data_IF_103749409781
#
_entry.id   IF_103749409781
#
_cell.length_a   1.000
_cell.length_b   1.000
_cell.length_c   1.000
_cell.angle_alpha   90.00
_cell.angle_beta   90.00
_cell.angle_gamma   90.00
#
_symmetry.space_group_name_H-M   'P 1'
#
loop_
_entity.id
_entity.type
_entity.pdbx_description
1 polymer ?
#
# COMPACT_ATOMS: atom_id res chain seq x y z
N UNK A 1 -42.55 -17.49 -34.84
CA UNK A 1 -41.72 -17.10 -33.61
C UNK A 1 -40.31 -17.76 -34.61
N UNK A 2 -39.28 -17.08 -33.83
CA UNK A 2 -38.25 -17.77 -34.11
C UNK A 2 -37.42 -18.17 -32.57
N UNK A 3 -37.03 -19.22 -32.67
CA UNK A 3 -36.47 -19.93 -32.25
C UNK A 3 -35.05 -19.18 -30.99
N UNK A 4 -35.30 -19.16 -30.29
CA UNK A 4 -34.06 -18.54 -29.20
C UNK A 4 -32.81 -19.66 -29.15
N UNK A 5 -31.54 -19.80 -29.17
CA UNK A 5 -30.84 -20.23 -29.37
C UNK A 5 -30.18 -19.98 -27.72
N UNK A 6 -29.81 -20.92 -27.29
CA UNK A 6 -29.36 -21.19 -25.91
C UNK A 6 -27.61 -20.95 -26.19
N UNK A 7 -27.44 -20.03 -24.79
CA UNK A 7 -25.87 -19.63 -24.87
C UNK A 7 -24.72 -20.96 -24.58
N UNK A 8 -23.86 -21.06 -25.65
CA UNK A 8 -23.03 -22.14 -25.93
C UNK A 8 -22.21 -21.99 -24.37
N UNK A 9 -21.66 -23.12 -24.14
CA UNK A 9 -20.76 -23.83 -22.86
C UNK A 9 -19.53 -22.64 -22.86
N UNK A 10 -19.32 -21.78 -22.36
CA UNK A 10 -17.81 -21.09 -22.20
C UNK A 10 -17.12 -21.98 -21.39
N UNK A 11 -15.90 -22.54 -22.00
CA UNK A 11 -14.87 -23.47 -21.68
C UNK A 11 -15.07 -22.56 -20.27
N UNK A 12 -14.15 -23.70 -19.22
CA UNK A 12 -13.78 -22.84 -18.04
C UNK A 12 -12.58 -22.24 -17.98
N UNK A 13 -12.36 -21.21 -18.81
CA UNK A 13 -11.26 -20.81 -19.36
C UNK A 13 -10.57 -19.73 -18.34
N UNK A 14 -8.93 -19.57 -18.17
CA UNK A 14 -7.97 -18.62 -16.94
C UNK A 14 -9.06 -17.59 -16.72
N UNK A 15 -8.51 -17.35 -15.06
CA UNK A 15 -9.12 -16.30 -15.00
C UNK A 15 -8.53 -14.97 -16.12
N UNK A 16 -8.94 -14.22 -16.47
CA UNK A 16 -8.32 -13.02 -16.67
C UNK A 16 -7.65 -11.89 -15.92
N UNK A 17 -6.01 -11.64 -16.45
CA UNK A 17 -5.44 -10.58 -15.77
C UNK A 17 -5.87 -9.47 -15.27
N UNK A 18 -5.88 -8.94 -13.89
CA UNK A 18 -6.47 -7.52 -13.88
C UNK A 18 -5.41 -6.53 -14.47
N UNK A 19 -5.64 -5.31 -14.33
CA UNK A 19 -4.82 -3.89 -15.33
C UNK A 19 -3.63 -3.84 -14.29
N UNK A 20 -3.64 -4.15 -13.59
CA UNK A 20 -1.81 -3.90 -13.19
C UNK A 20 -1.14 -5.54 -13.80
N UNK A 21 -1.92 -6.67 -13.20
CA UNK A 21 -0.96 -7.93 -14.27
C UNK A 21 -0.87 -8.29 -15.83
N UNK A 22 -1.73 -7.25 -16.36
CA UNK A 22 -1.67 -6.93 -18.18
C UNK A 22 -0.14 -5.72 -18.19
N UNK A 23 0.28 -5.33 -17.22
CA UNK A 23 1.28 -4.07 -17.44
C UNK A 23 2.17 -5.42 -17.48
N UNK A 24 2.68 -6.40 -17.17
CA UNK A 24 3.64 -7.19 -16.65
C UNK A 24 4.38 -7.25 -17.69
N UNK A 25 3.17 -7.74 -18.99
CA UNK A 25 3.36 -8.24 -20.13
C UNK A 25 4.36 -6.82 -21.39
N UNK A 26 4.62 -5.83 -20.84
CA UNK A 26 5.36 -4.69 -20.87
C UNK A 26 6.80 -4.91 -20.70
N UNK A 27 7.98 -4.56 -21.78
CA UNK A 27 9.36 -4.72 -21.77
C UNK A 27 9.51 -4.20 -20.62
N UNK A 28 9.84 -2.95 -20.11
CA UNK A 28 9.93 -2.66 -18.89
C UNK A 28 9.76 -3.01 -17.52
N UNK A 29 8.91 -3.92 -17.21
CA UNK A 29 8.27 -4.84 -15.93
C UNK A 29 9.47 -5.86 -16.04
N UNK A 30 9.41 -6.27 -17.18
CA UNK A 30 10.32 -7.61 -17.93
C UNK A 30 11.71 -7.55 -17.44
N UNK A 31 12.22 -6.21 -18.16
CA UNK A 31 13.67 -5.83 -17.69
C UNK A 31 14.24 -5.35 -16.50
N UNK A 32 13.45 -4.63 -15.46
CA UNK A 32 13.36 -4.48 -14.15
C UNK A 32 13.51 -6.28 -13.41
N UNK A 33 12.74 -7.04 -13.52
CA UNK A 33 12.52 -8.36 -12.82
C UNK A 33 13.69 -8.59 -13.46
N UNK A 34 13.94 -9.19 -14.69
CA UNK A 34 15.29 -9.35 -14.91
C UNK A 34 16.45 -8.61 -14.18
N UNK A 35 16.71 -7.70 -13.91
CA UNK A 35 17.96 -6.56 -14.01
C UNK A 35 18.02 -6.52 -12.32
N UNK A 36 16.79 -7.00 -11.67
CA UNK A 36 17.24 -7.09 -10.23
C UNK A 36 16.66 -8.17 -10.09
N UNK A 37 16.82 -9.40 -10.55
CA UNK A 37 17.10 -11.25 -10.76
C UNK A 37 15.70 -11.34 -9.65
N UNK A 38 15.06 -10.65 -9.50
CA UNK A 38 13.37 -11.67 -9.61
C UNK A 38 12.48 -11.59 -10.08
N UNK A 39 12.79 -11.84 -11.63
CA UNK A 39 12.32 -12.63 -12.58
C UNK A 39 11.92 -14.62 -12.03
N UNK A 40 13.11 -15.00 -11.60
CA UNK A 40 13.30 -16.26 -11.00
C UNK A 40 11.78 -16.49 -9.96
N UNK A 41 11.66 -15.76 -9.24
CA UNK A 41 10.42 -16.00 -8.58
C UNK A 41 9.02 -16.33 -8.65
N UNK A 42 8.61 -16.04 -9.51
CA UNK A 42 7.49 -16.43 -10.20
C UNK A 42 6.90 -17.89 -10.81
N UNK A 43 8.34 -18.29 -11.62
CA UNK A 43 8.44 -20.04 -11.54
C UNK A 43 8.34 -20.42 -10.88
N UNK A 44 9.38 -20.26 -9.91
CA UNK A 44 9.25 -21.23 -8.40
C UNK A 44 7.92 -21.06 -7.74
N UNK A 45 7.07 -19.90 -7.30
CA UNK A 45 5.79 -19.80 -6.91
C UNK A 45 5.07 -20.71 -7.65
N UNK A 46 4.51 -20.97 -9.16
CA UNK A 46 4.09 -21.47 -9.76
C UNK A 46 4.51 -22.96 -9.74
N UNK A 47 5.92 -23.57 -9.28
CA UNK A 47 5.64 -25.06 -9.10
C UNK A 47 5.19 -25.18 -8.17
N UNK A 48 5.44 -24.35 -6.69
CA UNK A 48 5.09 -24.54 -5.51
C UNK A 48 3.78 -24.88 -5.40
N UNK A 49 2.98 -24.05 -6.49
CA UNK A 49 1.22 -24.33 -6.42
C UNK A 49 0.80 -25.73 -7.31
N UNK A 50 1.25 -25.47 -8.41
CA UNK A 50 1.70 -27.32 -8.69
C UNK A 50 1.59 -28.34 -7.60
N UNK A 51 2.58 -28.10 -6.97
CA UNK A 51 2.92 -29.28 -6.23
C UNK A 51 1.94 -28.95 -4.72
N UNK A 52 1.72 -28.55 -4.76
CA UNK A 52 0.26 -28.64 -3.77
C UNK A 52 -0.69 -29.33 -3.84
N UNK A 53 -1.02 -30.24 -2.76
CA UNK A 53 -2.06 -31.52 -3.04
C UNK A 53 -3.32 -30.94 -1.71
N UNK A 54 -3.40 -29.78 -1.71
CA UNK A 54 -4.52 -29.74 -0.22
C UNK A 54 -4.46 -27.85 -0.29
N UNK A 55 -5.70 -27.57 -0.15
CA UNK A 55 -5.48 -25.97 -0.02
C UNK A 55 -4.88 -25.53 1.55
N UNK A 56 -4.53 -26.31 2.66
CA UNK A 56 -3.64 -25.68 3.18
C UNK A 56 -2.10 -25.77 3.01
N UNK A 57 -1.53 -26.99 2.08
CA UNK A 57 -0.33 -26.80 1.33
C UNK A 57 -0.17 -25.46 0.71
N UNK A 58 -1.23 -25.27 -0.04
CA UNK A 58 -1.20 -24.44 -1.11
C UNK A 58 -1.09 -23.28 -0.03
N UNK A 59 -1.56 -22.53 1.09
CA UNK A 59 -1.87 -21.69 1.77
C UNK A 59 -0.26 -21.47 1.98
N UNK A 60 0.35 -22.24 2.46
CA UNK A 60 1.43 -22.26 3.39
C UNK A 60 2.54 -21.67 2.12
N UNK A 61 2.38 -22.48 1.11
CA UNK A 61 2.95 -21.90 -0.35
C UNK A 61 2.78 -20.66 -0.64
N UNK A 62 1.60 -20.29 -0.82
CA UNK A 62 1.77 -18.68 -0.70
C UNK A 62 2.11 -17.92 0.15
N UNK A 63 2.04 -17.90 1.50
CA UNK A 63 2.34 -17.09 2.72
C UNK A 63 3.90 -17.27 2.67
N UNK A 64 5.02 -18.10 2.44
CA UNK A 64 6.08 -18.26 2.62
C UNK A 64 7.02 -18.04 1.20
N UNK A 65 6.41 -17.79 0.30
CA UNK A 65 6.75 -17.18 -1.03
C UNK A 65 6.57 -15.73 -1.26
N UNK A 66 5.17 -15.25 -0.63
CA UNK A 66 5.19 -13.96 -0.83
C UNK A 66 6.16 -13.07 0.98
N UNK A 67 6.38 -13.64 1.80
CA UNK A 67 7.44 -13.53 2.58
C UNK A 67 8.53 -13.48 2.40
N UNK A 68 8.72 -14.22 1.44
CA UNK A 68 10.29 -14.48 1.12
C UNK A 68 10.59 -13.34 -0.05
N UNK A 69 9.29 -13.00 -1.45
CA UNK A 69 9.23 -11.41 -1.37
C UNK A 69 9.76 -10.32 -0.79
N UNK A 70 9.11 -10.29 0.20
CA UNK A 70 9.11 -9.15 0.68
C UNK A 70 10.49 -8.93 1.59
N UNK A 71 11.12 -9.99 2.16
CA UNK A 71 12.56 -9.97 2.94
C UNK A 71 13.45 -9.96 2.00
N UNK A 72 13.36 -10.57 1.04
CA UNK A 72 14.25 -10.11 0.18
C UNK A 72 14.42 -8.61 -1.10
N UNK A 73 13.21 -7.83 -0.74
CA UNK A 73 13.35 -6.58 -1.59
C UNK A 73 13.96 -5.79 -0.50
N UNK A 74 13.22 -5.96 0.85
CA UNK A 74 13.87 -5.14 2.22
C UNK A 74 15.58 -5.36 2.33
N UNK A 75 16.50 -6.87 1.95
CA UNK A 75 17.56 -7.23 2.01
C UNK A 75 18.38 -6.39 0.69
N UNK A 76 17.79 -6.50 -0.45
CA UNK A 76 18.21 -5.17 -1.56
C UNK A 76 18.41 -4.41 -0.88
N UNK A 77 17.58 -3.30 -0.29
CA UNK A 77 17.16 -1.81 -0.65
C UNK A 77 18.36 -1.51 0.86
N UNK A 78 18.52 -2.61 1.27
CA UNK A 78 19.42 -2.06 2.34
C UNK A 78 21.43 -2.94 2.49
N UNK A 79 21.09 -3.62 0.87
CA UNK A 79 22.26 -3.78 1.04
C UNK A 79 23.04 -5.25 1.25
N UNK A 80 22.19 -6.45 1.82
CA UNK A 80 22.07 -7.37 2.36
C UNK A 80 22.22 -8.54 0.99
N UNK A 81 23.10 -9.30 1.09
CA UNK A 81 23.42 -10.31 0.03
C UNK A 81 23.86 -9.56 -1.08
N UNK A 82 24.15 -10.90 -1.98
CA UNK A 82 24.35 -10.61 -3.40
C UNK A 82 23.19 -9.25 -4.22
N UNK A 83 23.68 -8.55 -4.91
CA UNK A 83 22.92 -7.40 -6.09
C UNK A 83 23.40 -8.09 -7.03
N UNK A 84 22.52 -8.89 -7.96
CA UNK A 84 22.73 -8.49 -9.83
C UNK A 84 22.07 -7.38 -10.32
N UNK A 85 22.72 -6.90 -11.17
CA UNK A 85 22.14 -6.19 -12.06
C UNK A 85 22.51 -4.50 -11.64
N UNK A 86 22.43 -3.65 -12.58
CA UNK A 86 22.06 -2.44 -12.65
C UNK A 86 21.55 -1.36 -11.55
N UNK A 87 20.08 -2.01 -11.58
CA UNK A 87 19.58 -1.19 -11.03
C UNK A 87 19.55 -0.70 -9.71
N UNK A 88 19.34 0.31 -9.03
CA UNK A 88 19.76 0.80 -7.77
C UNK A 88 18.78 -0.23 -6.46
N UNK A 89 19.78 0.02 -5.61
CA UNK A 89 19.58 -1.13 -3.84
C UNK A 89 17.90 -0.72 -3.75
N UNK A 90 17.67 0.39 -3.62
CA UNK A 90 16.82 1.12 -3.05
C UNK A 90 15.41 1.16 -3.92
N UNK A 91 15.62 0.28 -5.27
CA UNK A 91 14.39 0.31 -6.15
C UNK A 91 13.73 -0.44 -5.78
N UNK A 92 12.38 0.19 -5.40
CA UNK A 92 10.95 -0.27 -5.42
C UNK A 92 10.13 -1.11 -5.84
N UNK A 93 10.64 -0.69 -7.82
CA UNK A 93 9.43 -1.66 -8.37
C UNK A 93 9.72 -3.38 -8.69
N UNK A 94 10.80 -3.36 -8.24
CA UNK A 94 11.55 -5.14 -8.39
C UNK A 94 10.30 -5.68 -7.52
N UNK A 95 9.76 -5.52 -6.27
CA UNK A 95 9.06 -6.00 -5.39
C UNK A 95 7.81 -6.13 -5.92
N UNK A 96 7.39 -5.02 -6.39
CA UNK A 96 6.03 -4.46 -6.80
C UNK A 96 5.55 -5.34 -8.62
N UNK A 97 6.69 -5.16 -9.02
CA UNK A 97 6.38 -6.36 -9.82
C UNK A 97 6.03 -7.94 -9.89
N UNK A 98 7.00 -8.40 -9.24
CA UNK A 98 7.28 -9.41 -8.87
C UNK A 98 6.27 -10.08 -7.79
N UNK A 99 5.45 -8.93 -7.38
CA UNK A 99 4.01 -9.40 -6.72
C UNK A 99 3.20 -9.86 -7.46
N UNK A 100 2.87 -8.59 -8.62
CA UNK A 100 1.81 -8.79 -9.79
C UNK A 100 2.48 -10.17 -10.36
N UNK A 101 3.35 -10.52 -10.85
CA UNK A 101 3.70 -11.60 -10.95
C UNK A 101 3.40 -13.03 -10.08
N UNK A 102 3.51 -13.07 -9.01
CA UNK A 102 3.27 -14.07 -8.20
C UNK A 102 1.12 -14.42 -8.32
N UNK A 103 1.01 -12.61 -8.43
CA UNK A 103 -0.68 -12.60 -8.57
C UNK A 103 -0.81 -13.48 -9.34
N UNK A 104 -0.70 -13.23 -10.49
CA UNK A 104 -0.94 -13.42 -12.08
C UNK A 104 -0.89 -15.05 -12.18
N UNK A 105 0.53 -15.75 -10.97
CA UNK A 105 0.17 -17.42 -11.30
C UNK A 105 -0.83 -17.55 -10.11
N UNK A 106 -1.29 -17.30 -9.20
CA UNK A 106 -2.23 -17.96 -8.70
C UNK A 106 -3.55 -17.63 -8.76
N UNK A 107 -3.39 -16.63 -10.12
CA UNK A 107 -4.65 -16.38 -10.76
C UNK A 107 -5.40 -17.34 -11.69
N UNK A 108 -4.02 -17.87 -12.29
CA UNK A 108 -4.37 -18.75 -13.01
C UNK A 108 -4.19 -20.38 -13.20
N UNK A 109 -3.49 -20.33 -11.84
CA UNK A 109 -3.17 -21.74 -11.22
C UNK A 109 -4.76 -22.36 -10.67
N UNK A 110 -4.90 -23.52 -11.99
CA UNK A 110 -6.05 -24.43 -11.18
C UNK A 110 -5.44 -25.89 -10.35
N UNK A 111 -6.37 -25.85 -9.13
CA UNK A 111 -5.59 -27.48 -8.38
C UNK A 111 -6.02 -28.35 -8.38
N UNK A 112 -5.44 -29.66 -8.63
CA UNK A 112 -6.27 -30.85 -8.55
C UNK A 112 -7.53 -31.22 -7.32
N UNK A 113 -7.09 -30.12 -6.45
CA UNK A 113 -8.40 -30.52 -5.32
C UNK A 113 -9.26 -29.31 -5.66
N UNK A 114 -10.94 -29.25 -4.93
CA UNK A 114 -11.71 -28.39 -5.01
C UNK A 114 -11.02 -27.26 -4.28
N UNK A 115 -11.20 -26.32 -5.11
CA UNK A 115 -10.93 -24.23 -4.78
C UNK A 115 -11.88 -23.45 -5.07
N UNK A 116 -12.85 -23.29 -4.12
CA UNK A 116 -13.79 -22.49 -4.35
C UNK A 116 -13.36 -20.80 -4.39
N UNK A 117 -13.94 -20.07 -4.83
CA UNK A 117 -13.75 -18.45 -5.28
C UNK A 117 -13.10 -17.78 -3.85
N UNK A 118 -14.11 -18.36 -2.87
CA UNK A 118 -13.44 -17.51 -1.30
C UNK A 118 -12.64 -18.13 -1.07
N UNK A 119 -11.67 -19.20 -1.42
CA UNK A 119 -10.57 -19.88 -0.55
C UNK A 119 -9.77 -19.32 -1.75
N UNK A 120 -10.03 -19.14 -3.12
CA UNK A 120 -8.95 -18.59 -3.49
C UNK A 120 -8.79 -17.01 -3.49
N UNK A 121 -9.52 -16.04 -2.96
CA UNK A 121 -9.35 -14.64 -2.57
C UNK A 121 -8.90 -14.63 -1.52
N UNK A 122 -9.13 -15.79 -0.53
CA UNK A 122 -8.34 -16.18 0.95
C UNK A 122 -6.67 -16.12 0.19
N UNK A 123 -6.29 -16.97 -0.58
CA UNK A 123 -5.21 -17.01 -0.88
C UNK A 123 -4.50 -16.05 -1.50
N UNK A 124 -5.30 -14.94 -2.42
CA UNK A 124 -4.90 -13.90 -2.84
C UNK A 124 -4.74 -12.76 -1.98
N UNK A 125 -5.92 -12.75 -0.78
CA UNK A 125 -5.40 -12.01 0.62
C UNK A 125 -4.09 -12.28 1.32
N UNK A 126 -3.58 -13.76 1.36
CA UNK A 126 -3.08 -13.82 2.34
C UNK A 126 -1.24 -13.61 1.26
N UNK A 127 -1.72 -13.60 -0.17
CA UNK A 127 -0.38 -13.18 -0.73
C UNK A 127 -0.03 -11.60 -0.59
N UNK A 128 -1.01 -11.10 -0.93
CA UNK A 128 -0.76 -9.60 -0.81
C UNK A 128 -0.70 -9.38 0.87
N UNK A 129 -0.80 -9.49 1.59
CA UNK A 129 -0.94 -9.69 3.35
C UNK A 129 1.30 -9.61 3.07
N UNK A 130 1.39 -10.91 3.14
CA UNK A 130 2.24 -11.54 3.43
C UNK A 130 4.08 -10.92 2.39
N UNK A 131 3.39 -10.21 1.15
CA UNK A 131 4.47 -9.60 0.18
C UNK A 131 4.58 -8.45 0.46
N UNK A 132 3.19 -7.54 1.28
CA UNK A 132 3.36 -5.86 2.19
C UNK A 132 3.74 -5.62 3.26
N UNK A 133 4.43 -6.93 4.01
CA UNK A 133 5.75 -6.52 4.96
C UNK A 133 4.32 -7.03 6.32
N UNK A 134 3.20 -6.98 6.53
CA UNK A 134 2.34 -6.95 7.29
C UNK A 134 2.51 -8.15 7.95
N UNK A 135 2.79 -9.30 7.58
CA UNK A 135 3.25 -10.69 8.10
C UNK A 135 4.49 -10.86 8.70
N UNK A 136 5.91 -9.59 8.50
CA UNK A 136 7.07 -9.55 8.74
C UNK A 136 6.69 -8.93 10.27
N UNK A 137 6.06 -7.45 10.52
CA UNK A 137 6.23 -6.89 11.65
C UNK A 137 6.80 -7.38 13.14
N UNK A 138 7.54 -7.13 13.60
CA UNK A 138 8.15 -7.81 14.82
C UNK A 138 7.96 -6.97 15.86
N UNK A 139 7.77 -7.48 16.87
CA UNK A 139 7.65 -6.97 18.50
C UNK A 139 8.84 -6.71 18.86
N UNK A 140 9.89 -5.69 19.37
CA UNK A 140 10.78 -5.77 19.74
C UNK A 140 10.59 -5.72 21.59
N UNK A 141 11.49 -6.24 22.21
CA UNK A 141 11.68 -5.88 24.20
C UNK A 141 11.01 -4.31 24.58
N UNK A 142 10.95 -4.72 25.45
CA UNK A 142 9.90 -3.24 26.38
C UNK A 142 10.87 -2.20 26.63
N UNK A 143 12.29 -2.68 26.46
CA UNK A 143 13.31 -1.39 26.22
C UNK A 143 13.41 -0.62 25.04
N UNK A 144 13.02 -1.46 23.31
CA UNK A 144 13.34 -0.63 22.55
C UNK A 144 11.78 -0.38 22.07
N UNK A 145 11.70 1.25 21.54
CA UNK A 145 10.50 1.89 20.66
C UNK A 145 9.88 1.26 19.38
N UNK A 146 8.54 1.76 19.23
CA UNK A 146 8.22 0.58 18.57
C UNK A 146 7.63 1.63 17.43
N UNK A 147 8.24 1.83 15.86
CA UNK A 147 7.43 2.24 15.63
C UNK A 147 7.46 1.93 14.19
N UNK A 148 6.09 2.22 13.48
CA UNK A 148 5.50 1.33 12.25
C UNK A 148 5.14 2.68 11.04
N UNK A 149 6.06 2.54 10.12
CA UNK A 149 6.02 2.96 8.53
C UNK A 149 4.84 2.73 7.74
N UNK A 150 4.34 3.31 7.02
CA UNK A 150 3.94 2.61 5.51
C UNK A 150 4.14 3.33 4.39
N UNK A 151 4.16 2.75 2.85
CA UNK A 151 4.74 3.16 1.89
C UNK A 151 3.67 2.58 1.31
N UNK A 152 3.56 3.37 -0.18
CA UNK A 152 2.77 3.01 -1.13
C UNK A 152 3.55 2.11 -2.45
N UNK A 153 3.02 0.89 -3.42
CA UNK A 153 3.15 0.73 -4.42
C UNK A 153 3.33 1.75 -5.60
N UNK A 154 4.48 1.54 -6.56
CA UNK A 154 4.55 2.10 -7.67
C UNK A 154 2.81 2.93 -8.36
N UNK A 155 2.37 4.10 -9.17
CA UNK A 155 1.67 4.11 -9.98
C UNK A 155 1.71 4.81 -10.92
N UNK A 156 0.89 5.66 -11.42
CA UNK A 156 0.30 6.42 -13.22
C UNK A 156 1.40 5.32 -13.72
N UNK A 157 1.46 4.25 -13.82
CA UNK A 157 2.10 3.27 -14.38
C UNK A 157 1.68 3.18 -15.96
N UNK A 158 0.60 3.70 -16.52
CA UNK A 158 0.13 4.24 -18.07
C UNK A 158 0.61 5.39 -18.67
N UNK A 159 0.97 5.92 -17.88
CA UNK A 159 1.30 7.59 -17.95
C UNK A 159 3.02 6.64 -18.41
N UNK A 160 4.24 6.12 -17.38
CA UNK A 160 5.15 5.56 -17.65
C UNK A 160 5.40 4.44 -17.07
N UNK A 161 4.90 3.06 -17.31
CA UNK A 161 5.31 1.87 -16.49
C UNK A 161 6.94 1.61 -15.90
N UNK A 162 7.62 2.67 -16.17
CA UNK A 162 8.92 2.55 -15.32
C UNK A 162 9.05 3.45 -13.84
N UNK A 163 7.96 4.21 -13.86
CA UNK A 163 7.59 4.78 -12.53
C UNK A 163 7.57 4.28 -11.41
N UNK A 164 8.47 4.49 -9.84
CA UNK A 164 9.12 3.38 -8.74
C UNK A 164 8.01 4.75 -7.77
N UNK A 165 8.08 4.50 -6.55
CA UNK A 165 7.46 5.93 -5.71
C UNK A 165 8.45 5.44 -4.42
N UNK A 166 9.04 6.64 -4.08
CA UNK A 166 9.77 7.11 -2.93
C UNK A 166 9.43 6.82 -1.73
N UNK A 167 8.08 6.27 -1.68
CA UNK A 167 7.40 5.78 -0.35
C UNK A 167 7.98 4.46 0.19
N UNK A 168 7.24 3.79 -1.07
CA UNK A 168 7.86 2.37 -1.33
C UNK A 168 9.19 1.89 -1.01
N UNK A 169 10.17 2.75 -1.97
CA UNK A 169 11.62 2.64 -1.62
C UNK A 169 12.03 3.16 -0.14
N UNK A 170 11.73 4.02 0.66
CA UNK A 170 11.66 4.69 2.16
C UNK A 170 11.15 3.29 2.77
N UNK A 171 10.29 2.94 2.76
CA UNK A 171 9.47 1.51 3.57
C UNK A 171 10.61 0.28 3.75
N UNK A 172 11.23 0.25 2.44
CA UNK A 172 11.94 -1.22 2.07
C UNK A 172 13.54 -0.55 2.91
N UNK A 173 13.90 0.58 3.27
CA UNK A 173 14.92 0.81 3.44
C UNK A 173 15.16 1.05 5.08
N UNK A 174 13.81 0.98 5.36
CA UNK A 174 13.59 1.66 6.85
C UNK A 174 13.50 0.56 7.86
N UNK A 175 12.46 -1.00 6.87
CA UNK A 175 12.22 -2.41 7.69
C UNK A 175 13.22 -3.17 8.40
N UNK A 176 12.71 -3.14 9.69
CA UNK A 176 13.36 -3.98 10.44
C UNK A 176 14.67 -2.77 11.10
N UNK A 177 14.89 -2.07 11.01
CA UNK A 177 15.84 -0.91 11.24
C UNK A 177 16.12 -0.60 12.60
N UNK A 178 17.49 -0.47 13.52
CA UNK A 178 17.46 -0.19 14.40
C UNK A 178 17.81 1.32 14.59
N UNK A 179 17.10 2.44 14.80
CA UNK A 179 17.73 3.51 15.18
C UNK A 179 18.40 3.90 16.77
N UNK A 180 19.12 4.57 16.97
CA UNK A 180 19.91 5.19 18.30
C UNK A 180 18.70 6.31 18.41
N UNK A 181 18.60 6.69 19.95
CA UNK A 181 17.96 7.59 20.16
C UNK A 181 18.17 7.91 21.59
N UNK A 182 18.27 9.33 21.78
CA UNK A 182 18.74 9.44 23.61
C UNK A 182 17.73 9.05 24.07
N UNK A 183 16.78 8.39 24.24
CA UNK A 183 15.93 7.85 24.69
C UNK A 183 15.78 6.46 24.75
N UNK A 184 17.25 5.87 23.96
CA UNK A 184 17.62 4.24 23.67
C UNK A 184 16.75 4.10 22.11
N UNK A 185 17.37 2.70 22.07
CA UNK A 185 16.94 2.55 20.47
C UNK A 185 15.42 2.11 20.62
N UNK A 186 14.96 2.46 18.46
CA UNK A 186 13.62 2.41 18.25
C UNK A 186 13.69 1.70 17.31
N UNK A 187 13.04 0.56 16.71
CA UNK A 187 12.82 -0.55 15.68
C UNK A 187 11.73 -0.03 14.86
N UNK A 188 12.05 0.45 13.59
CA UNK A 188 11.63 0.65 12.77
C UNK A 188 10.84 -0.84 11.81
N UNK A 189 9.10 -0.91 11.84
CA UNK A 189 8.32 -1.63 10.95
C UNK A 189 7.96 -1.35 10.14
N UNK A 190 8.34 -1.64 8.76
CA UNK A 190 7.28 -0.77 7.52
C UNK A 190 6.09 -2.01 6.82
N UNK A 191 5.20 -1.32 5.56
CA UNK A 191 4.67 -2.01 5.61
C UNK A 191 4.10 -1.17 3.90
N UNK A 192 3.73 -1.54 3.33
CA UNK A 192 3.57 -1.04 1.87
C UNK A 192 2.04 -1.24 1.74
N UNK A 193 1.60 -0.55 1.19
CA UNK A 193 -0.54 -0.45 0.90
C UNK A 193 -0.43 -0.19 -1.01
N UNK A 194 -1.65 -0.78 -1.65
CA UNK A 194 -1.61 -0.77 -2.67
C UNK A 194 -2.17 0.36 -3.17
N UNK A 195 -2.03 0.87 -4.36
CA UNK A 195 -2.40 2.56 -5.00
C UNK A 195 -3.97 1.94 -5.91
N UNK A 196 -5.11 0.94 -4.83
CA UNK A 196 -6.18 0.88 -5.19
C UNK A 196 -7.52 1.04 -4.42
N UNK A 197 -8.44 1.83 -4.75
CA UNK A 197 -9.50 1.99 -4.13
C UNK A 197 -10.08 0.59 -3.45
N UNK A 198 -10.35 -0.28 -4.51
CA UNK A 198 -11.02 -1.25 -3.62
C UNK A 198 -10.80 -2.00 -2.29
N UNK A 199 -9.37 -2.25 -2.45
CA UNK A 199 -8.66 -2.58 -1.78
C UNK A 199 -8.73 -1.63 0.23
N UNK A 200 -8.92 -0.19 -0.03
CA UNK A 200 -9.41 0.64 0.69
C UNK A 200 -10.57 0.62 1.52
N UNK A 201 -11.82 0.10 0.21
CA UNK A 201 -12.83 0.03 0.50
C UNK A 201 -13.81 -1.04 1.70
N UNK A 202 -12.81 -2.53 1.18
CA UNK A 202 -12.80 -3.03 1.51
C UNK A 202 -12.52 -3.46 2.83
N UNK A 203 -11.41 -2.61 3.58
CA UNK A 203 -10.67 -2.58 4.45
C UNK A 203 -9.28 -2.96 4.88
N UNK A 204 -8.58 -2.86 3.85
CA UNK A 204 -7.21 -3.22 3.99
C UNK A 204 -6.59 -2.62 4.73
N UNK A 205 -6.96 -0.94 5.44
CA UNK A 205 -6.33 0.29 6.28
C UNK A 205 -6.31 -0.72 7.68
N UNK A 206 -7.52 -0.93 8.26
CA UNK A 206 -8.23 -1.09 8.76
C UNK A 206 -7.54 -2.62 9.49
N UNK A 207 -7.32 -3.65 8.77
CA UNK A 207 -6.87 -4.68 9.00
C UNK A 207 -5.09 -4.73 9.12
N UNK A 208 -4.74 -4.13 8.30
CA UNK A 208 -2.86 -4.19 8.87
C UNK A 208 -2.84 -3.34 10.00
N UNK A 209 -3.60 -2.85 10.08
CA UNK A 209 -2.95 -1.12 11.50
C UNK A 209 -4.01 -1.50 12.68
N UNK A 210 -4.96 -1.63 12.60
CA UNK A 210 -5.97 -1.68 13.54
C UNK A 210 -5.42 -2.62 15.24
N UNK A 211 -4.45 -3.68 14.88
CA UNK A 211 -4.06 -4.40 15.79
C UNK A 211 -2.52 -4.21 16.17
N UNK A 212 -2.19 -3.01 15.79
CA UNK A 212 -0.87 -3.04 15.45
C UNK A 212 -0.95 -0.95 16.53
N UNK A 213 -1.57 -0.49 16.12
CA UNK A 213 -1.66 1.01 16.76
C UNK A 213 -2.00 1.02 18.58
N UNK A 214 -2.43 0.01 18.51
CA UNK A 214 -2.21 0.14 20.29
C UNK A 214 -0.72 -0.20 21.14
N UNK A 215 0.30 -0.89 20.10
CA UNK A 215 1.47 -0.94 20.68
C UNK A 215 2.58 -0.49 20.17
N UNK A 216 2.41 0.53 19.32
CA UNK A 216 3.39 1.11 18.76
C UNK A 216 3.38 2.82 19.64
N UNK A 217 4.85 2.84 19.83
CA UNK A 217 5.29 4.35 20.14
C UNK A 217 5.12 5.59 19.35
N UNK A 218 5.30 5.69 18.00
CA UNK A 218 5.08 6.23 17.06
C UNK A 218 4.41 5.21 15.59
N UNK A 219 3.54 6.09 14.77
CA UNK A 219 3.21 5.28 13.64
C UNK A 219 3.19 6.83 13.08
N UNK A 220 3.73 6.33 11.34
CA UNK A 220 3.69 7.68 10.60
C UNK A 220 3.06 7.18 9.19
N UNK A 221 2.55 7.65 8.33
CA UNK A 221 2.46 7.57 6.52
C UNK A 221 2.84 7.69 5.87
N UNK A 222 3.61 7.37 4.82
CA UNK A 222 4.79 8.25 3.87
C UNK A 222 3.84 7.77 3.12
N UNK A 223 4.20 9.04 1.85
CA UNK A 223 3.97 8.98 0.41
C UNK A 223 4.49 10.05 -0.45
N UNK A 224 4.38 9.95 -1.49
CA UNK A 224 5.16 10.28 -2.59
C UNK A 224 4.25 12.08 -2.67
N UNK A 225 5.36 13.00 -2.37
CA UNK A 225 4.68 14.52 -1.89
C UNK A 225 5.80 15.43 -2.81
N UNK A 226 5.84 16.72 -2.71
CA UNK A 226 6.26 17.38 -3.44
C UNK A 226 8.06 17.23 -3.67
N UNK A 227 8.80 17.86 -4.81
CA UNK A 227 10.13 17.70 -4.97
C UNK A 227 10.57 18.59 -3.79
N UNK A 228 11.56 18.14 -3.47
CA UNK A 228 12.35 19.08 -2.99
C UNK A 228 12.30 19.07 -1.22
N UNK A 229 11.39 18.67 -0.48
CA UNK A 229 10.78 19.25 0.75
C UNK A 229 10.11 17.94 0.86
N UNK A 230 9.53 17.93 2.80
CA UNK A 230 8.75 17.26 3.20
C UNK A 230 7.85 17.89 3.78
N UNK A 231 6.37 17.49 4.21
CA UNK A 231 5.13 18.32 3.98
C UNK A 231 4.36 17.14 5.20
N UNK A 232 4.28 17.79 6.56
CA UNK A 232 3.90 17.35 7.56
C UNK A 232 2.12 17.68 7.72
N UNK A 233 1.04 16.99 7.24
CA UNK A 233 -0.31 17.22 7.11
C UNK A 233 -0.88 17.31 8.29
N UNK A 234 -1.45 18.33 8.52
CA UNK A 234 -2.00 18.52 10.04
C UNK A 234 -3.31 17.93 9.39
N UNK A 235 -4.20 17.98 8.71
CA UNK A 235 -5.77 17.83 8.46
C UNK A 235 -6.00 16.66 7.74
N UNK A 236 -6.62 15.66 7.87
CA UNK A 236 -6.86 14.94 6.49
C UNK A 236 -8.48 14.87 6.31
N UNK A 237 -8.74 14.90 5.32
CA UNK A 237 -10.26 15.14 4.45
C UNK A 237 -11.47 13.63 4.36
N UNK A 238 -12.48 13.63 4.94
CA UNK A 238 -13.06 12.51 4.31
C UNK A 238 -13.47 12.33 3.11
N UNK A 239 -12.78 12.94 2.16
CA UNK A 239 -13.38 12.72 0.47
C UNK A 239 -12.18 12.03 -0.57
N UNK A 240 -12.58 11.61 -1.54
CA UNK A 240 -12.13 10.95 -2.64
C UNK A 240 -12.67 12.13 -4.14
N UNK A 241 -11.32 12.42 -4.55
CA UNK A 241 -10.87 13.81 -5.99
C UNK A 241 -11.26 12.55 -7.15
N UNK A 242 -11.23 11.41 -7.84
CA UNK A 242 -11.62 11.08 -8.46
C UNK A 242 -10.57 10.89 -9.24
N UNK A 243 -9.17 10.63 -8.82
CA UNK A 243 -8.06 10.27 -10.11
C UNK A 243 -7.92 8.75 -9.81
N UNK A 244 -7.83 8.46 -11.32
CA UNK A 244 -7.53 6.83 -11.47
C UNK A 244 -6.14 6.38 -10.30
N UNK A 245 -6.54 5.03 -9.93
CA UNK A 245 -6.28 4.03 -9.09
C UNK A 245 -5.04 3.17 -10.11
N UNK A 246 -4.37 2.33 -9.88
CA UNK A 246 -3.90 1.09 -10.64
C UNK A 246 -4.49 0.45 -11.41
N UNK A 247 -5.74 -0.19 -10.89
CA UNK A 247 -6.46 -0.62 -12.41
C UNK A 247 -7.28 0.16 -12.52
N UNK A 248 -7.53 1.50 -13.08
CA UNK A 248 -7.72 2.70 -13.55
C UNK A 248 -9.28 3.18 -13.17
N UNK A 249 -9.60 2.56 -11.79
CA UNK A 249 -10.58 2.87 -11.07
C UNK A 249 -10.87 4.09 -10.56
N UNK A 250 -11.80 5.24 -11.50
CA UNK A 250 -11.84 6.39 -10.31
C UNK A 250 -13.21 6.44 -9.57
N UNK A 251 -12.57 7.10 -8.30
CA UNK A 251 -13.98 6.89 -7.28
C UNK A 251 -13.86 8.44 -6.50
N UNK A 252 -15.26 8.68 -6.76
CA UNK A 252 -15.32 10.56 -6.43
C UNK A 252 -16.65 10.38 -5.42
N UNK A 253 -16.28 10.96 -4.20
CA UNK A 253 -17.23 10.97 -2.68
C UNK A 253 -16.90 10.39 -1.55
N UNK A 254 -17.38 10.53 -0.78
CA UNK A 254 -16.64 10.26 0.76
C UNK A 254 -16.46 9.27 0.85
N UNK A 255 -15.24 8.97 1.77
CA UNK A 255 -14.08 7.86 2.16
C UNK A 255 -15.55 7.01 2.93
N UNK A 256 -15.61 5.64 2.11
CA UNK A 256 -16.26 4.90 3.25
C UNK A 256 -15.63 3.77 4.35
N UNK A 257 -16.39 4.31 5.51
CA UNK A 257 -15.62 3.72 6.65
C UNK A 257 -16.94 2.70 7.43
N UNK A 258 -16.85 2.23 8.36
CA UNK A 258 -17.23 0.76 8.81
C UNK A 258 -18.66 1.41 9.49
N UNK A 259 -18.56 2.70 10.01
CA UNK A 259 -19.45 3.61 10.87
C UNK A 259 -19.45 4.79 10.18
N UNK A 260 -20.31 4.89 9.17
CA UNK A 260 -20.80 5.95 8.42
C UNK A 260 -21.31 6.94 9.36
N UNK A 261 -22.46 6.82 10.29
CA UNK A 261 -23.07 7.65 11.12
C UNK A 261 -22.46 8.71 11.70
N UNK A 262 -21.25 8.26 12.65
CA UNK A 262 -20.37 8.76 13.41
C UNK A 262 -18.91 9.09 12.82
N UNK A 263 -18.89 9.38 11.26
CA UNK A 263 -17.93 9.73 10.24
C UNK A 263 -17.71 11.11 10.55
N UNK A 264 -16.26 11.83 10.94
CA UNK A 264 -16.28 13.08 10.96
C UNK A 264 -15.74 13.75 9.50
N UNK A 265 -16.15 14.71 8.62
CA UNK A 265 -15.53 15.34 7.66
C UNK A 265 -13.68 15.83 7.95
N UNK A 266 -13.40 15.40 9.28
CA UNK A 266 -11.81 16.01 9.38
C UNK A 266 -11.37 15.14 10.64
N UNK A 267 -9.75 14.87 10.55
CA UNK A 267 -9.22 14.58 11.64
C UNK A 267 -7.86 15.01 11.65
N UNK A 268 -7.33 15.08 12.37
CA UNK A 268 -6.20 15.63 13.08
C UNK A 268 -4.66 14.97 13.52
N UNK A 269 -3.64 15.23 12.32
CA UNK A 269 -2.74 14.53 13.20
C UNK A 269 -2.31 14.94 15.17
N UNK A 270 -1.85 13.75 15.33
CA UNK A 270 -1.06 13.73 16.72
C UNK A 270 0.53 14.15 16.40
N UNK A 271 1.12 13.63 15.42
CA UNK A 271 2.38 14.01 15.17
C UNK A 271 2.80 15.38 15.81
N UNK A 272 3.91 15.73 16.53
CA UNK A 272 5.06 16.74 17.08
C UNK A 272 5.41 17.55 15.76
N UNK A 273 4.61 18.24 15.41
CA UNK A 273 5.07 19.15 13.86
C UNK A 273 5.49 20.30 14.08
N UNK A 274 5.98 20.52 15.12
CA UNK A 274 7.10 21.60 15.53
C UNK A 274 8.35 21.52 15.65
N UNK A 275 8.43 20.07 16.54
CA UNK A 275 9.62 19.55 16.60
C UNK A 275 10.43 18.74 15.33
N UNK A 276 9.00 18.31 14.30
CA UNK A 276 9.54 18.30 13.29
C UNK A 276 10.38 19.37 12.72
N UNK A 277 9.50 20.31 12.29
CA UNK A 277 9.81 21.84 11.30
C UNK A 277 11.12 22.09 11.71
N UNK A 278 11.55 21.96 13.40
CA UNK A 278 12.46 22.72 14.03
C UNK A 278 13.68 21.21 13.84
N UNK A 279 13.27 20.42 13.62
CA UNK A 279 14.39 19.18 13.33
C UNK A 279 15.16 19.71 12.27
N UNK A 280 16.97 19.52 12.42
CA UNK A 280 17.42 19.43 11.56
C UNK A 280 17.66 18.15 10.70
N UNK A 281 17.05 17.75 9.68
CA UNK A 281 16.41 16.65 8.82
C UNK A 281 17.46 16.39 7.80
N UNK A 282 18.21 16.77 7.69
CA UNK A 282 19.34 17.43 6.49
C UNK A 282 18.67 17.94 5.20
N UNK A 283 18.98 17.34 4.13
CA UNK A 283 19.05 17.59 2.58
C UNK A 283 17.48 18.42 2.27
N UNK A 284 16.67 17.98 3.04
CA UNK A 284 14.85 18.30 2.69
C UNK A 284 14.39 18.93 3.67
N UNK A 285 13.73 20.45 4.07
CA UNK A 285 13.24 20.87 4.91
C UNK A 285 11.70 20.50 4.87
N UNK A 286 11.26 20.15 6.32
CA UNK A 286 10.28 19.84 6.54
C UNK A 286 9.17 20.82 7.11
N UNK A 287 7.91 20.91 6.31
CA UNK A 287 7.03 22.46 6.13
C UNK A 287 5.79 21.60 7.14
N UNK A 288 5.42 22.29 7.93
CA UNK A 288 3.93 22.30 8.42
C UNK A 288 3.09 22.81 7.41
N UNK A 289 2.39 21.66 6.29
CA UNK A 289 1.02 22.04 6.07
C UNK A 289 -0.70 21.61 6.73
N UNK A 290 -0.69 23.36 6.71
CA UNK A 290 -2.36 23.20 7.09
C UNK A 290 -3.09 23.23 6.18
N UNK A 291 -2.88 23.45 4.71
CA UNK A 291 -3.76 23.95 3.92
C UNK A 291 -4.85 22.60 3.34
N UNK A 292 -6.01 22.54 3.60
CA UNK A 292 -7.24 22.17 3.32
C UNK A 292 -7.86 22.84 2.32
N UNK A 293 -8.73 21.93 1.56
CA UNK A 293 -10.00 22.42 0.32
C UNK A 293 -11.22 21.48 1.15
N UNK A 294 -12.75 22.52 1.38
CA UNK A 294 -13.27 22.55 2.03
C UNK A 294 -14.67 22.99 1.34
N UNK A 295 -15.78 22.97 1.53
CA UNK A 295 -16.75 23.12 1.19
C UNK A 295 -17.64 23.78 2.50
N UNK A 296 -17.57 25.28 2.83
CA UNK A 296 -17.90 26.06 4.15
C UNK A 296 -19.67 25.74 4.36
N UNK A 297 -19.72 25.45 5.81
CA UNK A 297 -21.19 25.52 5.95
C UNK A 297 -22.18 26.35 5.57
N UNK A 298 -22.86 26.07 4.88
CA UNK A 298 -23.71 26.49 4.33
C UNK A 298 -23.58 26.97 2.32
N UNK A 299 -22.44 27.16 2.26
CA UNK A 299 -21.92 27.07 1.14
C UNK A 299 -22.30 25.66 0.25
N UNK A 300 -21.72 25.75 -0.92
CA UNK A 300 -22.17 24.93 -2.16
C UNK A 300 -20.75 24.69 -2.78
N UNK A 301 -19.94 25.81 -3.01
CA UNK A 301 -18.62 25.54 -3.77
C UNK A 301 -17.05 25.22 -2.87
N UNK A 302 -16.51 24.58 -3.61
CA UNK A 302 -15.11 24.41 -2.72
C UNK A 302 -14.31 25.48 -2.17
N UNK A 303 -13.61 25.83 -1.42
CA UNK A 303 -12.80 27.01 -1.35
C UNK A 303 -11.38 26.25 -0.43
N UNK A 304 -10.24 26.98 -0.61
CA UNK A 304 -8.96 26.36 -0.27
C UNK A 304 -8.99 27.26 1.29
N UNK A 305 -8.59 26.90 2.01
CA UNK A 305 -8.25 27.13 3.31
C UNK A 305 -6.62 27.35 4.05
N UNK A 306 -5.99 27.93 4.21
CA UNK A 306 -4.45 27.90 4.63
C UNK A 306 -4.35 27.62 5.87
N UNK A 307 -5.20 27.73 6.73
CA UNK A 307 -4.74 27.60 7.84
C UNK A 307 -6.10 26.11 8.41
N UNK A 308 -6.56 25.52 7.72
CA UNK A 308 -7.16 24.11 8.13
C UNK A 308 -8.70 24.48 8.16
N UNK A 309 -9.68 23.46 8.54
CA UNK A 309 -11.40 23.55 7.91
C UNK A 309 -11.76 24.79 8.92
N UNK A 310 -12.84 25.09 8.85
CA UNK A 310 -13.51 25.84 8.91
C UNK A 310 -14.80 25.08 9.89
N UNK A 311 -15.38 25.11 11.30
CA UNK A 311 -16.60 24.42 11.59
C UNK A 311 -17.91 24.15 10.43
N UNK A 312 -17.82 22.74 10.81
CA UNK A 312 -19.07 22.78 10.23
C UNK A 312 -18.59 21.88 8.54
N UNK A 313 -17.69 22.76 8.03
CA UNK A 313 -17.24 22.25 6.72
C UNK A 313 -17.05 20.92 5.89
N UNK A 314 -17.45 20.82 4.96
CA UNK A 314 -17.38 19.39 4.30
C UNK A 314 -16.18 19.41 3.67
N UNK A 315 -15.84 18.09 3.55
CA UNK A 315 -13.83 17.84 3.10
C UNK A 315 -14.46 17.89 1.65
N UNK A 316 -13.06 18.14 0.85
CA UNK A 316 -12.92 17.58 -0.64
C UNK A 316 -11.46 17.65 -0.77
N UNK A 317 -10.45 18.33 0.16
CA UNK A 317 -9.10 17.91 0.30
C UNK A 317 -8.41 18.18 1.47
N UNK A 318 -7.93 17.10 2.05
CA UNK A 318 -7.04 17.32 3.02
C UNK A 318 -5.81 17.86 2.63
N UNK A 319 -4.57 18.32 3.93
CA UNK A 319 -3.10 18.22 3.51
C UNK A 319 -2.59 17.48 2.49
N UNK A 320 -2.92 16.35 2.44
CA UNK A 320 -2.02 15.26 1.67
C UNK A 320 -3.30 15.17 0.17
N UNK A 321 -3.66 16.04 -0.21
CA UNK A 321 -4.74 15.96 -1.11
C UNK A 321 -6.51 15.37 -0.96
N UNK A 322 -7.24 14.55 -2.12
CA UNK A 322 -7.84 13.80 -2.40
C UNK A 322 -8.02 12.48 -2.50
N UNK A 323 -6.75 12.14 -2.62
CA UNK A 323 -5.92 10.62 -3.23
C UNK A 323 -5.94 9.52 -2.24
N UNK A 324 -5.49 8.57 -2.19
CA UNK A 324 -4.68 7.57 -1.09
C UNK A 324 -4.19 7.85 -0.26
N UNK A 325 -3.71 8.83 -0.66
CA UNK A 325 -2.08 9.38 0.78
C UNK A 325 -3.03 10.09 1.74
N UNK A 326 -4.13 10.73 1.43
CA UNK A 326 -4.86 11.53 2.14
C UNK A 326 -5.72 10.33 3.20
N UNK A 327 -6.63 9.47 2.22
CA UNK A 327 -7.27 8.33 2.47
C UNK A 327 -6.94 7.31 3.35
N UNK A 328 -5.25 7.13 3.71
CA UNK A 328 -4.60 6.08 4.43
C UNK A 328 -4.35 6.94 5.93
N UNK A 329 -4.50 8.26 5.99
CA UNK A 329 -4.03 9.32 6.77
C UNK A 329 -5.48 9.78 7.33
N UNK A 330 -6.21 9.58 6.56
CA UNK A 330 -7.59 9.98 7.09
C UNK A 330 -8.44 8.72 8.45
N UNK A 331 -8.44 7.45 7.91
CA UNK A 331 -8.42 6.10 8.23
C UNK A 331 -7.85 6.13 9.59
N UNK A 332 -6.58 6.34 9.29
CA UNK A 332 -5.52 5.90 10.69
C UNK A 332 -5.87 6.71 11.98
N UNK A 333 -5.80 8.40 11.35
CA UNK A 333 -6.38 8.99 12.27
C UNK A 333 -7.91 8.62 13.15
N UNK A 334 -8.75 8.21 12.10
CA UNK A 334 -10.00 7.66 12.80
C UNK A 334 -9.92 6.42 13.16
N UNK A 335 -8.75 5.33 12.92
CA UNK A 335 -9.03 4.17 13.96
C UNK A 335 -8.53 4.82 15.52
N UNK A 336 -7.44 5.82 15.27
CA UNK A 336 -6.51 6.16 16.57
C UNK A 336 -7.63 6.56 17.79
N UNK A 337 -8.76 7.22 17.31
CA UNK A 337 -9.37 8.20 17.92
C UNK A 337 -10.89 7.56 18.01
N UNK A 338 -10.87 6.52 17.75
CA UNK A 338 -11.98 5.45 17.82
C UNK A 338 -11.81 4.31 18.92
#
# INVERSE_FOLDING_TARGET
MPAAASPADTDPGTAQPTVEEQRLDRAAPQEILRGSGFDALAPRFAHALEGSRSYAQAERAVTRHASALWRRAVDRAQGRGTVTGDLSRGDDRPLYWARLALSRELRAWTPRFGLDDRRRKALHTALETSSRGQDDIRYPGRQVKRVLVTGFDPFTLDRDVRIGNPSGASALALDGTLVQTAQGPARIEAVVFPVRWTDFAEGAVERALARQLPHLDLFTTISQGRQGRFDVERTNGAWRGGFPDNENLARTGTVPVTDPASQPQWTSTTLPYRQLTEANTGRFPVYDNTSVTEIPAGATQPVTRPEGPTPGSMARAGGGGDYLSNEIAYRVTLLRDR
#
